data_IF_008019497062
#
_entry.id   IF_008019497062
#
_cell.length_a   1.000
_cell.length_b   1.000
_cell.length_c   1.000
_cell.angle_alpha   90.00
_cell.angle_beta   90.00
_cell.angle_gamma   90.00
#
_symmetry.space_group_name_H-M   'P 1'
#
loop_
_entity.id
_entity.type
_entity.pdbx_description
1 polymer ?
#
# COMPACT_ATOMS: atom_id res chain seq x y z
N UNK A 1 53.00 -7.54 -12.70
CA UNK A 1 51.22 -7.67 -13.33
C UNK A 1 50.06 -7.55 -12.57
N UNK A 2 49.81 -6.60 -11.40
CA UNK A 2 49.13 -6.64 -10.30
C UNK A 2 48.37 -5.52 -10.09
N UNK A 3 48.37 -4.69 -11.53
CA UNK A 3 47.61 -3.20 -11.83
C UNK A 3 46.33 -3.44 -12.40
N UNK A 4 46.23 -4.56 -12.99
CA UNK A 4 45.03 -4.81 -13.71
C UNK A 4 43.75 -5.47 -12.89
N UNK A 5 44.38 -6.31 -11.69
CA UNK A 5 42.67 -6.69 -10.99
C UNK A 5 42.21 -5.30 -10.19
N UNK A 6 42.79 -4.31 -10.11
CA UNK A 6 41.88 -3.25 -9.20
C UNK A 6 40.78 -2.45 -9.99
N UNK A 7 40.88 -2.02 -11.47
CA UNK A 7 39.79 -1.90 -12.08
C UNK A 7 38.55 -2.30 -11.82
N UNK A 8 38.48 -3.61 -11.73
CA UNK A 8 36.94 -4.38 -11.94
C UNK A 8 36.53 -4.20 -10.26
N UNK A 9 37.49 -4.16 -9.26
CA UNK A 9 36.34 -4.48 -8.24
C UNK A 9 35.83 -2.86 -8.11
N UNK A 10 36.14 -1.64 -9.01
CA UNK A 10 35.63 -0.22 -8.82
C UNK A 10 34.11 0.08 -9.90
N UNK A 11 34.14 -1.17 -10.78
CA UNK A 11 32.99 -1.03 -12.05
C UNK A 11 32.06 -1.65 -11.15
N UNK A 12 32.16 -2.75 -10.55
CA UNK A 12 31.77 -3.30 -10.17
C UNK A 12 30.79 -2.77 -8.95
N UNK A 13 31.39 -1.92 -8.17
CA UNK A 13 30.70 -1.55 -6.66
C UNK A 13 30.08 0.02 -6.99
N UNK A 14 30.51 0.68 -8.18
CA UNK A 14 29.79 1.71 -8.86
C UNK A 14 28.32 1.23 -9.33
N UNK A 15 28.31 0.30 -10.16
CA UNK A 15 27.00 -0.41 -10.57
C UNK A 15 26.15 -0.61 -9.61
N UNK A 16 26.89 -1.70 -8.57
CA UNK A 16 25.75 -1.80 -7.36
C UNK A 16 25.14 -0.66 -6.77
N UNK A 17 26.24 0.31 -6.22
CA UNK A 17 25.35 1.65 -5.70
C UNK A 17 24.51 2.43 -6.84
N UNK A 18 24.56 2.65 -7.69
CA UNK A 18 23.64 3.09 -8.61
C UNK A 18 22.82 2.59 -9.05
N UNK A 19 22.46 0.93 -8.98
CA UNK A 19 21.17 0.21 -8.85
C UNK A 19 20.46 0.25 -7.67
N UNK A 20 21.63 0.41 -6.39
CA UNK A 20 20.76 0.43 -5.04
C UNK A 20 20.15 2.41 -5.30
N UNK A 21 20.28 3.02 -5.91
CA UNK A 21 20.02 4.53 -5.80
C UNK A 21 18.49 4.45 -6.49
N UNK A 22 19.28 3.50 -7.91
CA UNK A 22 17.69 3.61 -8.64
C UNK A 22 16.40 3.05 -8.38
N UNK A 23 16.92 1.62 -6.97
CA UNK A 23 15.42 0.89 -6.67
C UNK A 23 15.23 1.45 -5.37
N UNK A 24 15.92 2.53 -4.41
CA UNK A 24 15.33 3.13 -4.16
C UNK A 24 14.48 4.72 -4.41
N UNK A 25 14.83 4.93 -5.47
CA UNK A 25 13.93 6.27 -6.13
C UNK A 25 12.99 5.48 -6.86
N UNK A 26 12.82 4.14 -7.29
CA UNK A 26 11.68 3.68 -8.19
C UNK A 26 10.92 3.28 -6.80
N UNK A 27 11.34 2.69 -5.64
CA UNK A 27 10.89 2.42 -4.30
C UNK A 27 9.88 3.80 -4.33
N UNK A 28 10.39 4.94 -3.76
CA UNK A 28 10.07 6.42 -3.33
C UNK A 28 8.82 6.88 -4.26
N UNK A 29 9.39 6.71 -5.55
CA UNK A 29 8.02 6.94 -6.71
C UNK A 29 6.84 6.36 -6.21
N UNK A 30 7.32 5.20 -6.69
CA UNK A 30 6.41 4.10 -6.19
C UNK A 30 5.22 4.36 -5.06
N UNK A 31 5.99 4.86 -4.50
CA UNK A 31 5.35 4.96 -2.95
C UNK A 31 4.79 6.31 -2.85
N UNK A 32 4.67 7.34 -3.45
CA UNK A 32 4.16 8.06 -3.74
C UNK A 32 2.49 7.78 -5.00
N UNK A 33 2.92 7.13 -6.01
CA UNK A 33 2.24 6.31 -6.52
C UNK A 33 1.13 5.31 -6.33
N UNK A 34 1.73 4.97 -5.24
CA UNK A 34 0.73 4.00 -4.30
C UNK A 34 -0.16 4.99 -3.01
N UNK A 35 0.73 6.06 -2.96
CA UNK A 35 -0.59 7.04 -1.84
C UNK A 35 -1.92 7.37 -3.37
N UNK A 36 -1.32 7.99 -3.96
CA UNK A 36 -2.21 8.88 -5.02
C UNK A 36 -3.03 7.69 -5.62
N UNK A 37 -3.21 6.24 -5.83
CA UNK A 37 -3.58 5.36 -5.80
C UNK A 37 -4.92 5.09 -4.53
N UNK A 38 -4.16 4.88 -2.84
CA UNK A 38 -4.81 4.75 -2.19
C UNK A 38 -5.81 5.74 -1.93
N UNK A 39 -5.29 6.67 -2.71
CA UNK A 39 -6.44 8.31 -2.28
C UNK A 39 -7.70 8.02 -3.36
N UNK A 40 -7.17 7.24 -4.65
CA UNK A 40 -8.48 7.10 -5.34
C UNK A 40 -9.41 5.89 -5.07
N UNK A 41 -8.63 4.92 -4.29
CA UNK A 41 -9.60 3.75 -3.95
C UNK A 41 -10.42 4.30 -2.50
N UNK A 42 -9.50 4.93 -1.76
CA UNK A 42 -10.64 5.69 -0.49
C UNK A 42 -11.49 6.71 -1.16
N UNK A 43 -11.31 6.98 -2.16
CA UNK A 43 -12.66 8.17 -2.79
C UNK A 43 -13.75 7.61 -3.28
N UNK A 44 -13.55 6.19 -3.97
CA UNK A 44 -14.99 5.21 -4.67
C UNK A 44 -15.91 4.86 -2.97
N UNK A 45 -15.00 4.86 -2.15
CA UNK A 45 -16.16 4.30 -0.81
C UNK A 45 -16.92 5.87 -0.21
N UNK A 46 -18.08 5.49 -0.18
CA UNK A 46 -19.03 6.57 0.46
C UNK A 46 -18.72 6.88 2.07
N UNK A 47 -18.92 7.92 2.41
CA UNK A 47 -17.93 8.75 3.56
C UNK A 47 -19.40 9.18 4.51
N UNK A 48 -19.75 9.06 5.58
CA UNK A 48 -20.31 10.20 6.49
C UNK A 48 -19.90 11.01 7.55
N UNK A 49 -20.52 12.01 7.03
CA UNK A 49 -19.34 13.21 7.63
C UNK A 49 -20.14 13.53 8.94
N UNK A 50 -18.83 13.28 10.13
CA UNK A 50 -19.33 13.85 11.58
C UNK A 50 -20.04 15.04 11.77
N UNK A 51 -20.62 15.94 10.83
CA UNK A 51 -21.14 17.55 11.27
C UNK A 51 -22.79 17.16 10.69
N UNK A 52 -23.56 17.93 11.16
CA UNK A 52 -25.04 18.14 10.44
C UNK A 52 -24.99 18.46 9.40
N UNK A 53 -24.89 17.64 8.76
CA UNK A 53 -25.66 17.34 7.36
C UNK A 53 -24.31 16.81 6.29
N UNK A 54 -24.81 15.74 5.68
CA UNK A 54 -24.54 15.02 4.33
C UNK A 54 -23.90 13.97 4.23
N UNK A 55 -23.82 12.66 3.99
CA UNK A 55 -23.57 11.79 3.42
C UNK A 55 -22.58 12.15 1.98
N UNK A 56 -21.23 12.39 1.65
CA UNK A 56 -20.63 12.85 0.81
C UNK A 56 -20.27 10.78 0.00
N UNK A 57 -21.23 10.79 -1.45
CA UNK A 57 -21.27 9.94 -2.24
C UNK A 57 -19.84 9.68 -2.80
N UNK A 58 -19.52 8.32 -2.54
CA UNK A 58 -18.41 7.88 -3.22
C UNK A 58 -18.07 8.16 -4.57
N UNK A 59 -17.51 8.20 -5.23
CA UNK A 59 -17.75 7.79 -6.55
C UNK A 59 -17.60 6.49 -7.44
N UNK A 60 -17.80 5.40 -6.78
CA UNK A 60 -17.81 4.26 -7.35
C UNK A 60 -16.92 3.73 -7.70
N UNK A 61 -17.04 2.29 -7.99
CA UNK A 61 -15.80 1.86 -8.99
C UNK A 61 -15.79 2.30 -10.39
N UNK A 62 -15.13 2.64 -10.73
CA UNK A 62 -14.82 3.48 -12.12
C UNK A 62 -13.80 3.33 -12.51
N UNK A 63 -13.40 3.94 -14.05
CA UNK A 63 -12.05 3.18 -14.47
C UNK A 63 -10.75 3.91 -13.86
N UNK A 64 -11.11 5.03 -13.38
CA UNK A 64 -9.63 5.36 -12.57
C UNK A 64 -9.13 4.66 -11.27
N UNK A 65 -10.42 3.93 -10.38
CA UNK A 65 -10.05 2.99 -9.67
C UNK A 65 -9.37 1.42 -9.93
N UNK A 66 -9.63 1.31 -11.40
CA UNK A 66 -9.36 0.13 -11.94
C UNK A 66 -7.96 0.60 -11.85
N UNK A 67 -7.53 1.93 -12.75
CA UNK A 67 -6.20 2.25 -13.08
C UNK A 67 -5.52 2.12 -11.79
N UNK A 68 -5.70 2.69 -10.68
CA UNK A 68 -5.05 2.93 -8.97
C UNK A 68 -4.83 1.51 -8.87
N UNK A 69 -5.92 0.23 -8.91
CA UNK A 69 -5.28 -1.16 -8.57
C UNK A 69 -4.26 -1.33 -9.15
N UNK A 70 -4.57 -1.67 -10.93
CA UNK A 70 -3.41 -1.88 -11.52
C UNK A 70 -1.92 -1.53 -11.14
N UNK A 71 -1.88 -0.21 -11.10
CA UNK A 71 -0.70 0.45 -11.04
C UNK A 71 -0.05 0.44 -9.42
N UNK A 72 -1.08 -0.11 -8.14
CA UNK A 72 -0.56 -0.54 -7.12
C UNK A 72 -0.09 -1.25 -7.53
N UNK A 73 -0.91 -2.92 -7.56
CA UNK A 73 -0.42 -3.68 -7.85
C UNK A 73 1.18 -3.87 -8.51
N UNK A 74 1.61 -3.36 -9.69
CA UNK A 74 2.34 -3.33 -10.06
C UNK A 74 3.55 -2.99 -9.52
N UNK A 75 3.23 -1.65 -8.82
CA UNK A 75 4.38 -1.13 -7.39
C UNK A 75 4.55 -2.29 -6.62
N UNK A 76 4.01 -3.27 -6.01
CA UNK A 76 3.82 -4.27 -5.10
C UNK A 76 4.38 -4.93 -5.52
N UNK A 77 4.17 -5.53 -7.27
CA UNK A 77 5.68 -6.28 -7.33
C UNK A 77 6.42 -6.52 -7.64
N UNK A 78 6.63 -4.98 -7.90
CA UNK A 78 8.31 -4.86 -8.13
C UNK A 78 8.86 -4.55 -7.08
N UNK A 79 8.50 -4.09 -5.56
CA UNK A 79 8.81 -4.39 -4.40
C UNK A 79 9.33 -5.75 -4.40
N UNK A 80 8.81 -6.84 -4.44
CA UNK A 80 9.27 -7.76 -4.11
C UNK A 80 10.83 -7.96 -4.82
N UNK A 81 11.54 -7.07 -5.44
CA UNK A 81 12.52 -7.27 -6.39
C UNK A 81 12.82 -8.28 -7.43
N UNK A 82 13.79 -8.23 -7.96
CA UNK A 82 14.13 -8.86 -9.12
C UNK A 82 14.49 -10.78 -8.86
N UNK A 83 14.22 -11.76 -9.51
CA UNK A 83 14.73 -13.37 -9.09
C UNK A 83 15.92 -13.33 -9.40
N UNK A 84 16.89 -14.56 -8.56
CA UNK A 84 17.96 -14.97 -8.91
C UNK A 84 17.42 -15.99 -10.16
N UNK A 85 18.38 -15.98 -11.28
CA UNK A 85 18.22 -16.98 -12.46
C UNK A 85 16.87 -16.99 -13.04
N UNK A 86 16.58 -17.51 -13.74
CA UNK A 86 14.84 -18.03 -14.17
C UNK A 86 14.12 -17.43 -13.63
N UNK A 87 13.21 -16.50 -13.94
CA UNK A 87 12.12 -15.71 -14.04
C UNK A 87 11.37 -16.44 -12.55
N UNK A 88 10.75 -17.54 -13.44
CA UNK A 88 9.68 -18.18 -12.78
C UNK A 88 9.69 -19.46 -11.69
N UNK A 89 11.25 -20.45 -12.06
CA UNK A 89 12.05 -20.94 -11.10
C UNK A 89 12.95 -20.62 -9.94
N UNK A 90 13.12 -19.20 -10.11
CA UNK A 90 14.55 -18.63 -9.42
C UNK A 90 14.01 -17.96 -8.44
N UNK A 91 14.72 -18.66 -6.81
CA UNK A 91 14.49 -18.17 -5.39
C UNK A 91 14.74 -16.86 -5.69
N UNK A 92 14.38 -15.91 -4.74
CA UNK A 92 14.49 -14.94 -4.11
C UNK A 92 15.89 -14.16 -3.93
N UNK A 93 15.90 -12.89 -4.11
CA UNK A 93 17.82 -12.47 -3.92
C UNK A 93 17.09 -12.12 -2.24
N UNK A 94 17.95 -12.08 -0.87
CA UNK A 94 18.63 -11.02 -0.03
C UNK A 94 18.26 -9.87 -0.02
N UNK A 95 18.85 -9.05 -1.44
CA UNK A 95 18.38 -8.42 -1.41
C UNK A 95 17.06 -7.69 -1.85
N UNK A 96 16.43 -8.51 -2.67
CA UNK A 96 15.05 -8.40 -2.77
C UNK A 96 14.00 -8.76 -1.59
N UNK A 97 14.44 -9.68 -0.83
CA UNK A 97 13.94 -9.46 0.48
C UNK A 97 13.74 -8.44 1.40
N UNK A 98 14.84 -7.64 1.43
CA UNK A 98 15.35 -6.69 2.54
C UNK A 98 14.46 -5.46 1.70
N UNK A 99 14.24 -5.20 0.57
CA UNK A 99 13.24 -4.58 -0.51
C UNK A 99 11.97 -4.88 -0.36
N UNK A 100 11.41 -6.11 -0.26
CA UNK A 100 9.92 -5.86 -0.06
C UNK A 100 9.67 -5.98 1.12
N UNK A 101 10.22 -6.59 2.20
CA UNK A 101 10.16 -5.79 3.70
C UNK A 101 9.88 -4.40 3.69
N UNK A 102 10.84 -4.13 3.43
CA UNK A 102 11.13 -2.00 3.87
C UNK A 102 9.94 -1.86 3.04
N UNK A 103 9.44 -2.33 1.95
CA UNK A 103 7.90 -1.93 0.93
C UNK A 103 6.91 -2.46 1.57
N UNK A 104 7.04 -3.29 1.97
CA UNK A 104 5.62 -3.56 3.47
C UNK A 104 5.62 -2.79 4.12
N UNK A 105 6.80 -2.52 5.49
CA UNK A 105 6.42 -1.34 6.17
C UNK A 105 6.36 0.13 5.45
N UNK A 106 6.61 0.38 4.51
CA UNK A 106 6.39 1.69 4.25
C UNK A 106 4.60 1.99 3.26
N UNK A 107 4.60 0.89 3.20
CA UNK A 107 2.97 0.59 1.99
C UNK A 107 1.81 0.60 3.26
N UNK A 108 2.20 0.05 4.64
CA UNK A 108 1.47 -0.43 5.95
C UNK A 108 1.20 1.29 6.42
N UNK A 109 2.49 2.22 6.44
CA UNK A 109 2.93 3.37 7.09
C UNK A 109 2.28 4.28 6.35
N UNK A 110 2.13 4.38 4.36
CA UNK A 110 2.18 5.77 4.32
C UNK A 110 0.54 5.22 4.06
N UNK A 111 -0.29 4.41 4.11
CA UNK A 111 -1.81 3.93 4.34
C UNK A 111 -2.21 4.76 5.57
N UNK A 112 -1.65 4.68 6.62
CA UNK A 112 -2.04 5.47 7.48
C UNK A 112 -1.46 7.14 7.73
N UNK A 113 -0.85 7.16 6.97
CA UNK A 113 0.21 8.52 6.64
C UNK A 113 -1.15 9.31 5.99
N UNK A 114 -1.50 8.79 4.88
CA UNK A 114 -2.84 8.96 4.20
C UNK A 114 -4.30 9.20 4.55
N UNK A 115 -4.52 8.59 4.99
CA UNK A 115 -5.91 8.29 6.02
C UNK A 115 -5.92 9.89 6.87
N UNK A 116 -4.60 9.73 7.88
CA UNK A 116 -4.68 10.83 9.03
C UNK A 116 -4.60 12.35 7.81
N UNK A 117 -3.60 12.19 6.22
CA UNK A 117 -3.56 13.54 6.12
C UNK A 117 -5.54 13.65 5.68
N UNK A 118 -6.01 12.78 5.08
CA UNK A 118 -7.21 13.22 4.43
C UNK A 118 -8.35 13.36 5.84
N UNK A 119 -8.02 12.99 7.21
CA UNK A 119 -8.85 13.43 8.09
C UNK A 119 -8.46 14.77 8.60
N UNK A 120 -7.33 15.13 8.55
CA UNK A 120 -7.36 16.51 9.18
C UNK A 120 -7.35 17.84 7.52
N UNK A 121 -7.85 16.92 6.51
CA UNK A 121 -8.28 18.27 5.39
C UNK A 121 -9.59 18.45 5.46
N UNK A 122 -10.25 17.15 5.68
CA UNK A 122 -11.74 17.06 5.59
C UNK A 122 -12.66 17.25 6.62
N UNK A 123 -12.11 17.51 7.63
CA UNK A 123 -12.95 17.29 9.01
C UNK A 123 -12.15 18.38 10.58
N UNK A 124 -11.20 19.31 10.04
CA UNK A 124 -10.75 20.48 11.05
C UNK A 124 -11.78 21.55 10.88
N UNK A 125 -12.78 22.01 11.67
CA UNK A 125 -12.27 21.61 13.34
C UNK A 125 -13.63 21.12 14.15
N UNK A 126 -13.09 20.28 15.33
CA UNK A 126 -14.05 19.42 15.59
C UNK A 126 -15.15 20.19 16.75
N UNK A 127 -14.82 21.56 16.34
CA UNK A 127 -15.96 22.12 17.42
C UNK A 127 -17.49 22.19 16.93
N UNK A 128 -17.74 21.19 16.04
CA UNK A 128 -18.89 21.17 15.10
C UNK A 128 -19.53 20.04 14.98
N UNK A 129 -18.88 19.15 15.35
CA UNK A 129 -19.44 17.45 15.51
C UNK A 129 -20.49 17.29 15.97
N UNK A 130 -21.88 15.92 15.54
CA UNK A 130 -23.26 15.97 15.79
C UNK A 130 -22.78 14.95 17.21
N UNK A 131 -22.18 14.15 16.96
CA UNK A 131 -21.22 13.20 18.29
C UNK A 131 -20.15 13.57 18.79
N UNK A 132 -20.42 13.28 20.29
CA UNK A 132 -18.94 13.04 21.30
C UNK A 132 -17.78 12.22 20.34
N UNK A 133 -16.37 12.72 20.18
CA UNK A 133 -15.39 11.84 19.37
C UNK A 133 -15.70 12.29 18.38
N UNK A 134 -16.58 13.31 17.56
CA UNK A 134 -16.33 13.24 16.66
C UNK A 134 -17.10 11.20 15.44
N UNK A 135 -17.78 10.95 16.03
CA UNK A 135 -18.69 10.02 15.57
C UNK A 135 -19.01 10.14 14.17
N UNK A 136 -18.72 8.95 12.90
CA UNK A 136 -18.18 8.02 12.83
C UNK A 136 -16.29 8.29 12.51
N UNK A 137 -15.76 9.42 12.26
CA UNK A 137 -14.81 9.73 11.52
C UNK A 137 -13.54 8.93 11.32
N UNK A 138 -13.64 8.39 12.94
CA UNK A 138 -12.24 7.72 14.00
C UNK A 138 -11.94 6.36 13.16
N UNK A 139 -13.62 5.79 13.38
CA UNK A 139 -13.47 4.34 13.06
C UNK A 139 -13.45 4.30 11.45
N UNK A 140 -14.49 5.28 10.60
CA UNK A 140 -13.72 5.44 9.02
C UNK A 140 -12.52 5.30 8.84
N UNK A 141 -11.87 6.30 9.57
CA UNK A 141 -10.52 6.09 9.38
C UNK A 141 -9.39 5.03 9.35
N UNK A 142 -9.79 4.28 10.84
CA UNK A 142 -9.30 2.80 11.06
C UNK A 142 -9.48 1.76 9.99
N UNK A 143 -11.18 1.75 9.57
CA UNK A 143 -11.39 0.85 9.15
C UNK A 143 -10.31 1.05 7.71
N UNK A 144 -10.72 1.91 7.27
CA UNK A 144 -10.08 2.44 5.55
C UNK A 144 -8.30 2.13 5.82
N UNK A 145 -7.39 1.73 6.62
CA UNK A 145 -6.58 1.34 6.66
C UNK A 145 -6.42 -0.51 6.36
N UNK A 146 -7.54 -1.10 6.45
CA UNK A 146 -7.23 -2.31 6.86
C UNK A 146 -6.21 -2.99 5.75
N UNK A 147 -6.73 -3.02 4.43
CA UNK A 147 -5.96 -3.29 3.39
C UNK A 147 -4.90 -3.22 3.37
N UNK A 148 -3.88 -1.93 3.72
CA UNK A 148 -2.93 -1.47 3.49
C UNK A 148 -2.09 -1.71 4.28
N UNK A 149 -2.65 -2.41 5.43
CA UNK A 149 -1.97 -3.25 6.84
C UNK A 149 -1.85 -4.30 6.54
N UNK A 150 -2.42 -5.26 6.13
CA UNK A 150 -2.72 -5.99 5.62
C UNK A 150 -1.74 -6.68 4.52
N UNK A 151 -2.10 -5.74 3.47
CA UNK A 151 -0.93 -5.90 2.61
C UNK A 151 0.52 -5.85 2.94
N UNK A 152 0.82 -4.79 3.62
CA UNK A 152 2.19 -5.02 4.17
C UNK A 152 3.01 -5.77 5.00
N UNK A 153 1.78 -6.32 6.14
CA UNK A 153 2.08 -7.35 6.82
C UNK A 153 2.42 -8.68 5.79
N UNK A 154 1.84 -9.12 5.00
CA UNK A 154 1.49 -10.23 3.58
C UNK A 154 3.15 -9.96 3.13
N UNK A 155 3.49 -7.95 2.64
CA UNK A 155 4.36 -8.02 2.35
C UNK A 155 6.22 -8.35 3.19
N UNK A 156 5.89 -8.24 4.16
CA UNK A 156 6.78 -8.66 4.88
C UNK A 156 7.22 -9.80 5.74
N UNK A 157 5.56 -10.82 6.00
CA UNK A 157 6.09 -12.31 6.11
C UNK A 157 6.47 -12.99 4.76
N UNK A 158 6.28 -12.19 3.35
CA UNK A 158 6.60 -13.18 2.02
C UNK A 158 8.71 -12.68 1.98
N UNK A 159 9.11 -11.22 2.80
CA UNK A 159 10.18 -11.26 2.67
C UNK A 159 11.17 -12.35 3.76
N UNK A 160 10.70 -12.65 4.70
CA UNK A 160 11.34 -13.90 5.51
C UNK A 160 11.21 -14.97 4.58
N UNK A 161 10.39 -15.49 3.78
CA UNK A 161 10.34 -16.69 3.36
C UNK A 161 11.12 -16.57 1.82
N UNK A 162 11.67 -15.96 1.80
CA UNK A 162 12.48 -15.86 0.62
C UNK A 162 13.58 -16.87 0.19
N UNK A 163 13.85 -17.52 0.99
CA UNK A 163 14.35 -18.88 0.61
C UNK A 163 14.07 -20.52 0.38
N UNK A 164 12.33 -19.99 0.98
CA UNK A 164 11.71 -21.34 0.78
C UNK A 164 10.64 -20.99 -0.31
N UNK A 165 10.00 -20.08 -0.37
CA UNK A 165 9.08 -19.91 -1.58
C UNK A 165 10.09 -19.26 -2.84
N UNK A 166 9.12 -20.03 -4.35
CA UNK A 166 9.35 -19.24 -4.95
C UNK A 166 9.11 -17.90 -5.47
N UNK A 167 10.13 -17.40 -6.61
CA UNK A 167 9.61 -15.58 -6.56
C UNK A 167 8.44 -15.28 -7.17
N UNK A 168 7.38 -15.71 -8.42
CA UNK A 168 6.80 -15.53 -8.71
C UNK A 168 5.70 -16.05 -7.32
N UNK A 169 5.31 -16.99 -6.29
CA UNK A 169 4.52 -17.09 -5.10
C UNK A 169 4.60 -15.06 -4.35
N UNK A 170 5.89 -14.83 -4.05
CA UNK A 170 6.11 -13.82 -3.04
C UNK A 170 5.94 -12.67 -4.06
N UNK A 171 5.97 -12.84 -5.12
CA UNK A 171 5.52 -11.51 -5.84
C UNK A 171 3.89 -11.27 -5.81
N UNK A 172 3.01 -12.13 -6.21
CA UNK A 172 1.89 -12.42 -6.81
C UNK A 172 0.77 -12.33 -5.47
N UNK A 173 1.42 -12.84 -4.26
CA UNK A 173 0.32 -13.60 -3.11
C UNK A 173 0.29 -11.59 -2.17
N UNK A 174 0.99 -10.97 -2.25
CA UNK A 174 0.91 -9.74 -1.63
C UNK A 174 -0.35 -9.06 -2.63
N UNK A 175 -0.30 -9.07 -3.83
CA UNK A 175 -1.39 -8.94 -5.20
C UNK A 175 -2.68 -8.98 -4.82
N UNK A 176 -2.56 -10.77 -4.75
CA UNK A 176 -3.97 -11.11 -4.54
C UNK A 176 -4.58 -10.58 -3.07
N UNK A 177 -3.44 -10.21 -2.24
CA UNK A 177 -4.38 -10.31 -0.68
C UNK A 177 -5.06 -8.62 -0.93
N UNK A 178 -4.22 -7.75 -1.45
CA UNK A 178 -4.43 -6.35 -1.32
C UNK A 178 -5.60 -6.95 -2.42
N UNK A 179 -6.01 -6.73 -3.67
CA UNK A 179 -6.93 -7.02 -4.33
C UNK A 179 -8.51 -7.62 -3.20
N UNK A 180 -8.24 -8.59 -2.84
CA UNK A 180 -9.12 -9.20 -2.40
C UNK A 180 -9.77 -8.25 -1.09
N UNK A 181 -8.49 -7.91 -0.35
CA UNK A 181 -8.89 -7.28 0.45
C UNK A 181 -9.80 -5.91 0.37
N UNK A 182 -9.19 -5.12 -0.98
CA UNK A 182 -10.30 -4.02 -1.41
C UNK A 182 -11.36 -4.13 -1.86
N UNK A 183 -11.94 -5.17 -2.63
CA UNK A 183 -13.30 -5.91 -2.95
C UNK A 183 -13.65 -6.03 -1.74
N UNK A 184 -13.72 -6.67 -0.84
CA UNK A 184 -14.25 -7.17 0.74
C UNK A 184 -14.74 -6.27 1.48
N UNK A 185 -13.93 -5.09 1.40
CA UNK A 185 -13.86 -3.63 2.02
C UNK A 185 -15.03 -3.37 1.15
N UNK A 186 -14.90 -3.21 0.00
CA UNK A 186 -15.72 -2.48 -0.59
C UNK A 186 -17.22 -3.31 -0.30
N UNK A 187 -17.20 -4.45 -0.83
CA UNK A 187 -18.85 -4.94 -0.50
C UNK A 187 -18.98 -5.00 1.02
N UNK A 188 -18.25 -5.30 2.21
CA UNK A 188 -18.65 -4.81 3.22
C UNK A 188 -18.88 -3.23 3.87
N UNK A 189 -17.92 -2.17 3.09
CA UNK A 189 -18.40 -1.45 3.31
C UNK A 189 -19.53 -0.86 3.49
N UNK A 190 -20.01 -1.26 2.14
CA UNK A 190 -21.18 -0.38 1.42
C UNK A 190 -22.45 -0.65 2.30
N UNK A 191 -22.14 -2.54 2.17
CA UNK A 191 -24.03 -3.23 3.19
C UNK A 191 -23.27 -3.40 4.32
N UNK A 192 -22.94 -3.29 5.41
CA UNK A 192 -22.85 -3.24 6.95
C UNK A 192 -22.20 -1.93 7.28
N UNK A 193 -20.88 -0.88 7.00
CA UNK A 193 -20.18 -0.14 8.01
C UNK A 193 -20.98 0.80 7.71
N UNK A 194 -21.26 1.20 6.37
CA UNK A 194 -22.22 2.59 6.16
C UNK A 194 -23.28 2.58 7.12
N UNK A 195 -24.34 1.78 7.11
CA UNK A 195 -25.52 1.61 7.53
C UNK A 195 -24.88 2.15 9.31
N UNK A 196 -23.96 1.16 10.08
CA UNK A 196 -23.70 1.65 11.33
C UNK A 196 -22.80 2.76 11.50
N UNK A 197 -22.45 3.21 10.73
CA UNK A 197 -21.51 4.80 10.75
C UNK A 197 -22.68 5.76 10.27
N UNK A 198 -23.85 5.49 9.92
CA UNK A 198 -25.07 6.74 10.09
C UNK A 198 -25.97 6.94 11.28
N UNK A 199 -25.63 5.62 11.81
CA UNK A 199 -26.49 5.73 12.81
C UNK A 199 -25.76 6.29 14.09
N UNK A 200 -26.13 6.82 15.55
CA UNK A 200 -25.49 7.03 16.67
C UNK A 200 -24.65 6.37 17.38
N UNK A 201 -23.59 6.54 17.47
CA UNK A 201 -22.49 5.62 18.35
C UNK A 201 -23.50 4.88 19.25
N UNK A 202 -23.47 3.13 19.60
CA UNK A 202 -23.69 2.68 20.51
C UNK A 202 -22.70 2.19 21.91
#
# INVERSE_FOLDING_TARGET
>A
MAAQASGHHDVVSKIRRVAGVLVGVIAVVGLLVFGLASLGLQSALPWVDPRPRHRVSGSGLDRQWAWCVVVTSVTIIAAAGLPIGKAWAGRGSAAGAVLQGIGGVVVAGWTAAVTRVMGIYLFVPEDYCLYPSCWPNNHQMVASLVPGVLTGLVMITMAMLVTRLRWWIRALVPVVVWVAALLIQYAVWTSYLLPIFEGPPR
#
